data_IF_772849247544
#
_entry.id   IF_772849247544
#
_cell.length_a   1.000
_cell.length_b   1.000
_cell.length_c   1.000
_cell.angle_alpha   90.00
_cell.angle_beta   90.00
_cell.angle_gamma   90.00
#
_symmetry.space_group_name_H-M   'P 1'
#
loop_
_entity.id
_entity.type
_entity.pdbx_description
1 polymer ?
#
# COMPACT_ATOMS: atom_id res chain seq x y z
N UNK A 1 -35.46 22.06 -51.36
CA UNK A 1 -34.02 23.52 -50.97
C UNK A 1 -33.06 22.03 -51.38
N UNK A 2 -31.83 22.56 -52.50
CA UNK A 2 -30.90 21.42 -52.71
C UNK A 2 -29.69 21.97 -51.55
N UNK A 3 -29.07 20.98 -50.80
CA UNK A 3 -28.08 21.11 -49.88
C UNK A 3 -26.52 21.07 -50.83
N UNK A 4 -25.88 22.45 -50.31
CA UNK A 4 -24.62 22.50 -50.83
C UNK A 4 -23.84 21.88 -50.27
N UNK A 5 -23.15 20.86 -51.93
CA UNK A 5 -22.11 19.73 -51.25
C UNK A 5 -20.80 20.13 -50.67
N UNK A 6 -20.51 21.60 -51.20
CA UNK A 6 -19.25 21.94 -50.37
C UNK A 6 -18.34 22.09 -48.90
N UNK A 7 -19.36 21.19 -48.08
CA UNK A 7 -18.62 20.68 -46.56
C UNK A 7 -17.89 19.50 -46.13
N UNK A 8 -17.16 19.72 -47.13
CA UNK A 8 -15.73 18.94 -46.93
C UNK A 8 -15.62 18.68 -45.71
N UNK A 9 -15.25 17.85 -45.04
CA UNK A 9 -14.38 17.40 -43.90
C UNK A 9 -13.15 17.95 -43.70
N UNK A 10 -12.70 19.09 -42.53
CA UNK A 10 -11.22 19.15 -42.49
C UNK A 10 -11.40 19.31 -41.48
N UNK A 11 -11.23 17.79 -40.69
CA UNK A 11 -10.36 17.50 -39.21
C UNK A 11 -9.14 17.46 -39.82
N UNK A 12 -8.17 18.74 -38.92
CA UNK A 12 -7.04 18.40 -39.27
C UNK A 12 -6.56 17.04 -39.14
N UNK A 13 -5.64 16.26 -39.28
CA UNK A 13 -4.97 14.95 -39.04
C UNK A 13 -4.47 15.06 -37.49
N UNK A 14 -4.86 14.03 -36.70
CA UNK A 14 -3.83 14.01 -35.39
C UNK A 14 -2.85 14.20 -34.89
N UNK A 15 -1.93 13.92 -35.94
CA UNK A 15 -0.28 13.91 -35.99
C UNK A 15 0.03 15.30 -35.69
N UNK A 16 -0.44 16.09 -36.77
CA UNK A 16 -0.51 17.84 -36.70
C UNK A 16 -1.13 18.72 -35.63
N UNK A 17 -1.97 18.12 -34.80
CA UNK A 17 -2.46 19.12 -33.93
C UNK A 17 -1.24 18.36 -31.99
N UNK A 18 -1.03 17.25 -32.20
CA UNK A 18 0.07 16.98 -31.62
C UNK A 18 1.05 17.88 -31.73
N UNK A 19 1.61 17.55 -33.22
CA UNK A 19 3.04 18.51 -33.06
C UNK A 19 2.91 19.95 -33.07
N UNK A 20 1.69 20.83 -33.42
CA UNK A 20 1.56 22.17 -33.20
C UNK A 20 1.68 22.52 -31.74
N UNK A 21 0.73 21.39 -30.79
CA UNK A 21 0.72 21.51 -29.47
C UNK A 21 2.00 21.45 -28.74
N UNK A 22 2.71 20.58 -29.05
CA UNK A 22 4.22 20.14 -28.99
C UNK A 22 5.38 21.73 -29.25
N UNK A 23 5.20 22.55 -30.54
CA UNK A 23 5.59 23.61 -30.90
C UNK A 23 5.07 25.03 -29.86
N UNK A 24 3.93 25.07 -29.74
CA UNK A 24 3.60 26.03 -28.59
C UNK A 24 4.14 26.00 -27.29
N UNK A 25 3.87 24.53 -26.41
CA UNK A 25 5.00 24.10 -25.76
C UNK A 25 6.24 24.78 -25.15
N UNK A 26 6.79 24.75 -26.83
CA UNK A 26 8.39 24.83 -26.56
C UNK A 26 8.98 26.44 -27.32
N UNK A 27 7.55 26.33 -27.51
CA UNK A 27 8.04 28.09 -28.79
C UNK A 27 7.44 28.88 -28.60
N UNK A 28 8.20 30.58 -27.79
CA UNK A 28 7.02 31.79 -27.95
C UNK A 28 8.66 32.23 -27.47
N UNK A 29 9.12 33.27 -28.30
CA UNK A 29 10.10 34.72 -27.74
C UNK A 29 9.40 34.74 -26.88
N UNK A 30 9.70 34.46 -25.56
CA UNK A 30 9.86 35.15 -24.23
C UNK A 30 11.20 35.86 -23.38
N UNK A 31 10.54 36.99 -23.21
CA UNK A 31 11.69 37.74 -22.81
C UNK A 31 13.09 36.72 -21.83
N UNK A 32 14.38 36.61 -21.67
CA UNK A 32 15.20 35.92 -20.77
C UNK A 32 14.48 35.89 -19.51
N UNK A 33 13.98 36.81 -19.14
CA UNK A 33 13.96 36.95 -17.45
C UNK A 33 12.47 35.49 -17.39
N UNK A 34 11.75 36.08 -18.76
CA UNK A 34 10.27 35.37 -18.45
C UNK A 34 10.38 33.79 -18.14
N UNK A 35 11.77 33.60 -19.59
CA UNK A 35 11.37 32.17 -20.13
C UNK A 35 12.58 31.41 -18.57
N UNK A 36 13.35 32.19 -17.76
CA UNK A 36 14.25 31.84 -16.37
C UNK A 36 13.07 31.22 -15.58
N UNK A 37 12.43 31.92 -15.52
CA UNK A 37 11.35 32.17 -14.59
C UNK A 37 10.17 30.91 -14.59
N UNK A 38 10.02 30.65 -15.96
CA UNK A 38 8.90 29.97 -16.52
C UNK A 38 9.59 28.45 -16.27
N UNK A 39 11.38 28.18 -16.55
CA UNK A 39 11.61 26.67 -16.33
C UNK A 39 11.90 26.39 -15.00
N UNK A 40 12.40 27.30 -13.76
CA UNK A 40 12.17 27.31 -12.22
C UNK A 40 10.64 26.94 -12.02
N UNK A 41 9.74 27.34 -12.21
CA UNK A 41 8.65 27.21 -11.88
C UNK A 41 8.17 25.44 -12.33
N UNK A 42 8.44 25.67 -13.64
CA UNK A 42 7.82 24.39 -13.91
C UNK A 42 8.98 22.39 -13.27
N UNK A 43 10.13 23.06 -12.86
CA UNK A 43 11.28 22.22 -12.59
C UNK A 43 10.55 21.82 -11.13
N UNK A 44 9.96 23.04 -10.24
CA UNK A 44 9.67 23.00 -8.89
C UNK A 44 8.31 22.49 -8.61
N UNK A 45 7.59 22.39 -9.81
CA UNK A 45 6.24 21.76 -9.64
C UNK A 45 6.51 19.86 -10.06
N UNK A 46 7.22 20.06 -11.06
CA UNK A 46 7.78 18.44 -11.31
C UNK A 46 8.75 17.88 -10.04
N UNK A 47 9.69 18.40 -8.91
CA UNK A 47 10.03 18.27 -7.92
C UNK A 47 8.92 17.77 -6.46
N UNK A 48 8.00 19.09 -6.58
CA UNK A 48 6.98 18.87 -5.40
C UNK A 48 5.92 17.14 -6.06
N UNK A 49 5.53 17.29 -7.10
CA UNK A 49 4.54 16.40 -7.06
C UNK A 49 5.21 15.34 -7.54
N UNK A 50 6.65 14.39 -7.55
CA UNK A 50 6.92 13.80 -7.45
C UNK A 50 7.31 12.86 -6.01
N UNK A 51 8.02 14.29 -5.27
CA UNK A 51 7.73 13.80 -3.86
C UNK A 51 6.52 13.62 -3.22
N UNK A 52 5.24 14.05 -3.64
CA UNK A 52 4.03 13.63 -3.18
C UNK A 52 3.69 12.28 -3.61
N UNK A 53 4.08 11.79 -4.90
CA UNK A 53 3.76 10.48 -4.91
C UNK A 53 5.16 9.56 -4.51
N UNK A 54 6.00 10.01 -4.13
CA UNK A 54 6.89 9.28 -3.45
C UNK A 54 6.89 8.63 -2.00
N UNK A 55 6.04 10.04 -1.30
CA UNK A 55 4.92 9.61 0.45
C UNK A 55 4.25 8.81 0.36
N UNK A 56 3.60 8.54 -1.06
CA UNK A 56 2.39 7.81 -1.05
C UNK A 56 2.71 6.83 -1.42
N UNK A 57 3.63 6.40 -2.52
CA UNK A 57 4.12 4.97 -2.79
C UNK A 57 5.14 4.07 -1.78
N UNK A 58 5.76 4.89 -1.10
CA UNK A 58 6.10 4.60 0.58
C UNK A 58 5.16 3.90 1.15
N UNK A 59 4.42 4.81 1.88
CA UNK A 59 3.29 4.36 2.34
C UNK A 59 2.32 3.22 1.76
N UNK A 60 2.17 3.18 0.60
CA UNK A 60 1.18 2.25 -0.35
C UNK A 60 1.98 0.84 0.19
N UNK A 61 3.34 0.92 0.06
CA UNK A 61 4.40 -0.33 -0.24
C UNK A 61 4.52 -0.82 1.47
N UNK A 62 4.66 -0.11 2.32
CA UNK A 62 5.12 -0.24 3.60
C UNK A 62 3.76 -0.80 4.50
N UNK A 63 2.53 -0.46 3.45
CA UNK A 63 1.15 -0.73 4.52
C UNK A 63 1.01 -1.79 4.15
N UNK A 64 1.26 -2.81 3.00
CA UNK A 64 1.44 -4.08 2.88
C UNK A 64 1.74 -5.19 3.50
N UNK A 65 3.25 -4.37 3.78
CA UNK A 65 4.52 -4.92 4.78
C UNK A 65 4.37 -5.21 6.00
N UNK A 66 3.65 -4.26 6.51
CA UNK A 66 3.21 -4.20 8.02
C UNK A 66 2.08 -4.79 8.69
N UNK A 67 1.29 -4.90 7.65
CA UNK A 67 -0.20 -5.49 7.54
C UNK A 67 0.20 -6.85 7.70
N UNK A 68 1.10 -7.53 6.42
CA UNK A 68 1.24 -9.11 6.40
C UNK A 68 2.25 -9.30 7.48
N UNK A 69 2.75 -8.40 8.35
CA UNK A 69 3.70 -8.58 9.52
C UNK A 69 2.72 -8.53 10.86
N UNK A 70 1.68 -7.60 10.74
CA UNK A 70 0.88 -7.56 11.94
C UNK A 70 -0.19 -8.64 12.11
N UNK A 71 -0.87 -8.62 10.99
CA UNK A 71 -1.77 -9.99 10.97
C UNK A 71 -1.19 -11.05 11.12
N UNK A 72 -0.26 -11.39 10.11
CA UNK A 72 0.68 -12.45 10.52
C UNK A 72 0.36 -13.02 12.05
N UNK A 73 0.76 -12.68 13.37
CA UNK A 73 1.11 -12.06 14.17
C UNK A 73 -0.09 -12.65 15.00
N UNK A 74 -1.43 -12.04 14.84
CA UNK A 74 -3.25 -11.60 15.74
C UNK A 74 -3.60 -13.17 15.32
N UNK A 75 -3.17 -13.81 16.51
CA UNK A 75 -4.74 -15.37 16.34
C UNK A 75 -6.18 -14.77 16.00
N UNK A 76 -6.48 -14.51 14.89
CA UNK A 76 -8.32 -14.13 14.73
C UNK A 76 -9.23 -14.99 15.23
N UNK A 77 -9.16 -16.02 16.30
CA UNK A 77 -9.74 -16.56 17.22
C UNK A 77 -8.83 -16.80 18.35
N UNK A 78 -8.85 -16.72 19.75
CA UNK A 78 -8.07 -18.05 20.70
C UNK A 78 -9.40 -18.57 20.93
N UNK A 79 -9.23 -19.82 21.67
CA UNK A 79 -9.91 -21.04 22.63
C UNK A 79 -9.25 -21.35 23.64
N UNK A 80 -9.91 -21.17 24.81
CA UNK A 80 -8.92 -21.47 26.14
C UNK A 80 -9.76 -22.76 26.76
N UNK A 81 -9.17 -24.01 26.87
CA UNK A 81 -9.42 -24.80 27.06
C UNK A 81 -9.34 -24.72 28.83
N UNK A 82 -10.54 -25.03 29.38
CA UNK A 82 -10.41 -25.50 31.01
C UNK A 82 -9.91 -26.99 31.20
N UNK A 83 -8.95 -27.31 32.16
CA UNK A 83 -8.13 -28.21 32.74
C UNK A 83 -8.55 -29.98 32.78
N UNK A 84 -9.84 -29.72 32.42
CA UNK A 84 -10.62 -31.57 31.96
C UNK A 84 -11.09 -31.38 30.52
N UNK A 85 -10.77 -30.25 29.87
CA UNK A 85 -11.04 -30.25 28.34
C UNK A 85 -10.27 -31.42 27.38
N UNK A 86 -11.05 -32.40 26.78
CA UNK A 86 -10.09 -33.03 25.36
C UNK A 86 -9.20 -32.25 24.43
N UNK A 87 -7.95 -32.11 24.43
CA UNK A 87 -7.12 -31.42 23.66
C UNK A 87 -7.70 -31.44 21.73
N UNK A 88 -7.31 -32.70 22.02
CA UNK A 88 -7.47 -33.70 20.75
C UNK A 88 -8.62 -33.38 19.87
N UNK A 89 -9.81 -33.58 21.05
CA UNK A 89 -10.74 -33.85 20.31
C UNK A 89 -11.60 -32.19 20.08
N UNK A 90 -11.20 -31.54 20.80
CA UNK A 90 -11.41 -29.87 20.18
C UNK A 90 -10.49 -29.89 19.05
N UNK A 91 -9.12 -30.11 18.92
CA UNK A 91 -8.36 -29.41 17.88
C UNK A 91 -9.17 -30.58 16.34
N UNK A 92 -9.13 -31.43 16.71
CA UNK A 92 -10.33 -32.08 15.46
C UNK A 92 -12.17 -31.17 15.36
N UNK A 93 -12.44 -30.83 16.45
CA UNK A 93 -13.32 -30.33 16.02
C UNK A 93 -13.86 -28.76 15.18
N UNK A 94 -12.38 -28.17 15.22
CA UNK A 94 -12.22 -26.75 15.35
C UNK A 94 -11.52 -26.79 13.77
N UNK A 95 -10.99 -27.83 13.08
CA UNK A 95 -10.03 -28.00 12.07
C UNK A 95 -11.11 -28.49 11.01
N UNK A 96 -11.96 -29.10 11.75
CA UNK A 96 -12.89 -29.62 10.84
C UNK A 96 -13.91 -28.65 10.44
N UNK A 97 -14.29 -27.32 10.67
CA UNK A 97 -14.74 -26.28 9.64
C UNK A 97 -14.49 -25.74 8.69
N UNK A 98 -14.79 -25.68 7.65
CA UNK A 98 -14.83 -25.28 5.83
C UNK A 98 -13.78 -23.80 6.38
N UNK A 99 -14.15 -22.77 7.54
CA UNK A 99 -13.43 -21.12 7.76
C UNK A 99 -12.03 -21.20 8.51
N UNK A 100 -11.86 -22.55 9.03
CA UNK A 100 -9.87 -22.40 9.81
C UNK A 100 -8.91 -22.66 8.44
N UNK A 101 -8.18 -21.96 8.46
CA UNK A 101 -7.15 -21.75 7.75
C UNK A 101 -6.17 -23.12 8.03
N UNK A 102 -6.05 -22.56 9.46
CA UNK A 102 -4.42 -23.42 9.93
C UNK A 102 -4.76 -23.23 11.50
N UNK A 103 -5.42 -24.48 12.34
CA UNK A 103 -4.89 -24.33 13.84
C UNK A 103 -3.94 -23.98 14.61
N UNK A 104 -3.32 -23.80 15.88
CA UNK A 104 -1.75 -23.93 16.22
C UNK A 104 -1.90 -24.11 17.77
N UNK A 105 -1.84 -25.10 18.41
CA UNK A 105 -1.74 -24.93 20.29
C UNK A 105 -0.91 -24.37 20.27
N UNK A 106 -1.60 -23.40 21.42
CA UNK A 106 -0.16 -22.59 22.34
C UNK A 106 -0.51 -23.08 23.77
N UNK A 107 0.94 -22.70 24.79
CA UNK A 107 1.00 -22.82 25.90
C UNK A 107 1.40 -21.66 26.27
N UNK A 108 0.36 -20.73 27.30
CA UNK A 108 0.95 -19.65 27.84
C UNK A 108 1.09 -19.78 29.46
N UNK A 109 2.13 -19.42 29.70
CA UNK A 109 2.72 -19.58 31.08
C UNK A 109 3.51 -18.54 31.88
N UNK A 110 3.16 -17.98 32.87
CA UNK A 110 3.86 -16.69 33.84
C UNK A 110 5.03 -17.01 34.64
N UNK A 111 6.35 -16.35 34.38
CA UNK A 111 7.58 -17.18 35.24
C UNK A 111 8.53 -15.93 35.55
N UNK A 112 8.77 -16.20 36.83
CA UNK A 112 9.87 -14.96 37.38
C UNK A 112 11.17 -15.26 36.50
N UNK A 113 11.37 -14.11 35.74
CA UNK A 113 13.04 -14.47 35.03
C UNK A 113 14.23 -13.58 36.16
N UNK A 114 14.93 -14.35 36.44
CA UNK A 114 15.77 -14.04 37.46
C UNK A 114 17.32 -13.94 36.69
N UNK A 115 17.83 -12.28 36.97
CA UNK A 115 19.47 -12.09 36.38
C UNK A 115 19.50 -11.49 37.39
N UNK A 116 20.73 -11.70 38.13
CA UNK A 116 21.77 -11.41 39.15
C UNK A 116 20.06 -11.52 40.40
N UNK A 117 20.15 -9.97 41.09
CA UNK A 117 19.47 -9.27 41.82
C UNK A 117 18.16 -9.05 41.75
N UNK A 118 17.27 -8.83 40.39
CA UNK A 118 16.65 -8.25 39.60
C UNK A 118 15.85 -9.59 38.78
N UNK A 119 14.27 -9.28 40.14
CA UNK A 119 13.23 -10.75 39.07
C UNK A 119 12.37 -9.88 38.68
N UNK A 120 12.42 -9.83 37.00
CA UNK A 120 11.24 -9.77 36.29
C UNK A 120 10.34 -10.73 36.10
N UNK A 121 8.37 -10.32 36.15
CA UNK A 121 7.67 -10.76 35.65
C UNK A 121 8.09 -11.08 34.20
N UNK A 122 8.21 -12.62 33.71
CA UNK A 122 7.99 -12.62 31.88
C UNK A 122 7.02 -13.75 31.82
N UNK A 123 6.59 -13.32 30.86
CA UNK A 123 5.32 -14.24 29.63
C UNK A 123 6.19 -14.72 29.01
N UNK A 124 6.06 -16.43 28.88
CA UNK A 124 6.40 -17.14 28.25
C UNK A 124 5.32 -18.03 27.35
N UNK A 125 5.10 -17.69 26.06
CA UNK A 125 4.49 -18.66 24.93
C UNK A 125 5.40 -20.06 24.51
N UNK A 126 4.97 -21.05 24.73
CA UNK A 126 5.46 -22.02 24.10
C UNK A 126 4.74 -22.52 22.68
N UNK A 127 4.70 -22.62 21.79
CA UNK A 127 4.27 -23.20 20.48
C UNK A 127 4.77 -24.68 20.63
N UNK A 128 3.83 -25.54 19.85
CA UNK A 128 4.70 -27.12 19.49
C UNK A 128 5.10 -26.50 17.70
#
# INVERSE_FOLDING_TARGET
MPVDPRQRDKTPPRALQRQLAWRFFRGGQRSALVSMISSVSLAGMVVAVALLVLVLSVMNGFEREFRDRILGLVPHASIQLDGSADLQKTLASVANRASTRRVLPYIEFKALAILGTLAEPVLVQGTD
#
